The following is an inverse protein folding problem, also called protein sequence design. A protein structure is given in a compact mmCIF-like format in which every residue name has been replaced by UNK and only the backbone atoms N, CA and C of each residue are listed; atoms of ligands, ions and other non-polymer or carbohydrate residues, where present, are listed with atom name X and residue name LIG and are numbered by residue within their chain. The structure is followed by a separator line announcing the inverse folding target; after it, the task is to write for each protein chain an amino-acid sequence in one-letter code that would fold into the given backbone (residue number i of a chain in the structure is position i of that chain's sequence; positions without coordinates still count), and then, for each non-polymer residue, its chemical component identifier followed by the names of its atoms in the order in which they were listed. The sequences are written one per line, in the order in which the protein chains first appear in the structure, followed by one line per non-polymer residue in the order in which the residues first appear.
data_IF_894296336086
#
_entry.id   IF_894296336086
#
_cell.length_a   1.000
_cell.length_b   1.000
_cell.length_c   1.000
_cell.angle_alpha   90.00
_cell.angle_beta   90.00
_cell.angle_gamma   90.00
#
_symmetry.space_group_name_H-M   'P 1'
#
loop_
_entity.id
_entity.type
_entity.pdbx_description
1 polymer ?
#
# COMPACT_ATOMS: atom_id res chain seq x y z
N UNK A 1 7.72 -27.67 -20.58
CA UNK A 1 8.79 -26.79 -21.35
C UNK A 1 8.21 -26.36 -22.90
N UNK A 2 7.54 -26.94 -23.69
CA UNK A 2 7.07 -26.59 -24.77
C UNK A 2 5.52 -25.38 -25.19
N UNK A 3 5.04 -25.43 -23.31
CA UNK A 3 3.45 -24.92 -23.41
C UNK A 3 3.65 -23.10 -23.37
N UNK A 4 4.77 -22.46 -23.37
CA UNK A 4 4.43 -21.35 -23.23
C UNK A 4 5.49 -20.54 -24.55
N UNK A 5 4.60 -19.68 -25.17
CA UNK A 5 4.93 -19.27 -26.43
C UNK A 5 5.63 -17.50 -26.31
N UNK A 6 5.62 -17.00 -25.08
CA UNK A 6 6.02 -15.83 -24.83
C UNK A 6 7.09 -15.58 -23.95
N UNK A 7 7.12 -16.45 -22.73
CA UNK A 7 7.87 -16.86 -21.52
C UNK A 7 8.52 -18.22 -21.55
N UNK A 8 8.96 -18.80 -22.65
CA UNK A 8 9.90 -19.84 -22.28
C UNK A 8 11.42 -19.81 -22.67
N UNK A 9 11.93 -18.38 -22.60
CA UNK A 9 13.32 -17.90 -22.43
C UNK A 9 13.29 -17.70 -21.39
N UNK A 10 12.11 -16.80 -20.52
CA UNK A 10 12.25 -16.30 -19.37
C UNK A 10 11.81 -16.41 -18.13
N UNK A 11 10.67 -18.17 -18.73
CA UNK A 11 10.42 -18.63 -17.21
C UNK A 11 11.51 -19.73 -16.57
N UNK A 12 12.45 -19.49 -17.08
CA UNK A 12 14.10 -20.05 -16.23
C UNK A 12 14.83 -18.99 -15.67
N UNK A 13 14.39 -17.88 -16.02
CA UNK A 13 15.22 -16.33 -15.15
C UNK A 13 14.98 -16.65 -13.84
N UNK A 14 16.05 -16.56 -12.78
CA UNK A 14 15.73 -15.94 -11.43
C UNK A 14 14.64 -14.93 -11.45
N UNK A 15 13.97 -14.86 -10.59
CA UNK A 15 12.60 -13.78 -10.51
C UNK A 15 11.48 -13.70 -11.37
N UNK A 16 11.31 -14.71 -12.16
CA UNK A 16 10.44 -14.93 -13.06
C UNK A 16 9.16 -15.72 -11.99
N UNK A 17 9.00 -16.61 -11.62
CA UNK A 17 8.29 -16.98 -10.91
C UNK A 17 7.81 -15.50 -9.94
N UNK A 18 8.42 -14.80 -9.29
CA UNK A 18 8.31 -13.86 -8.10
C UNK A 18 7.24 -12.91 -9.08
N UNK A 19 7.92 -12.54 -10.34
CA UNK A 19 6.97 -11.72 -11.03
C UNK A 19 5.23 -12.00 -11.45
N UNK A 20 5.46 -13.29 -11.69
CA UNK A 20 4.18 -13.86 -12.54
C UNK A 20 2.89 -13.85 -10.70
N UNK A 21 3.87 -14.48 -9.62
CA UNK A 21 3.11 -14.72 -8.39
C UNK A 21 2.51 -13.31 -8.08
N UNK A 22 3.36 -11.96 -8.19
CA UNK A 22 2.75 -10.52 -8.00
C UNK A 22 1.49 -10.72 -9.13
N UNK A 23 1.60 -10.83 -10.38
CA UNK A 23 0.49 -10.55 -11.46
C UNK A 23 -0.56 -11.15 -10.57
N UNK A 24 -1.04 -12.70 -10.45
CA UNK A 24 -1.61 -13.73 -9.97
C UNK A 24 -2.40 -12.86 -8.72
N UNK A 25 -1.61 -12.44 -7.80
CA UNK A 25 -2.18 -12.30 -6.52
C UNK A 25 -2.96 -10.52 -7.37
N UNK A 26 -2.31 -9.74 -8.05
CA UNK A 26 -3.50 -8.70 -8.50
C UNK A 26 -4.50 -9.19 -9.35
N UNK A 27 -4.72 -10.03 -9.83
CA UNK A 27 -5.77 -10.52 -11.02
C UNK A 27 -6.66 -10.92 -9.98
N UNK A 28 -6.48 -11.66 -8.85
CA UNK A 28 -7.59 -11.84 -7.69
C UNK A 28 -7.95 -10.71 -6.90
N UNK A 29 -7.17 -9.99 -6.65
CA UNK A 29 -7.00 -8.72 -6.01
C UNK A 29 -8.22 -7.89 -6.91
N UNK A 30 -8.24 -7.84 -7.98
CA UNK A 30 -9.07 -7.11 -9.30
C UNK A 30 -9.83 -7.87 -9.46
N UNK A 31 -10.11 -9.06 -9.25
CA UNK A 31 -11.63 -9.93 -9.37
C UNK A 31 -11.47 -10.56 -11.19
N UNK A 32 -10.18 -10.62 -11.38
CA UNK A 32 -9.69 -10.67 -12.47
C UNK A 32 -10.10 -12.31 -12.93
N UNK A 33 -10.67 -12.75 -13.53
CA UNK A 33 -11.23 -14.10 -13.80
C UNK A 33 -10.30 -15.22 -14.47
N UNK A 34 -9.86 -16.45 -14.92
CA UNK A 34 -9.65 -17.16 -16.30
C UNK A 34 -10.64 -16.65 -17.13
N UNK A 35 -11.86 -16.38 -17.33
CA UNK A 35 -12.91 -16.33 -18.13
C UNK A 35 -12.85 -14.82 -18.95
N UNK A 36 -12.59 -14.01 -18.28
CA UNK A 36 -11.96 -12.61 -18.14
C UNK A 36 -10.72 -12.39 -18.88
N UNK A 37 -9.66 -13.10 -18.56
CA UNK A 37 -8.79 -13.08 -19.22
C UNK A 37 -8.63 -13.78 -20.81
N UNK A 38 -9.33 -14.90 -20.59
CA UNK A 38 -9.73 -15.47 -22.40
C UNK A 38 -10.32 -14.56 -22.78
N UNK A 39 -11.74 -14.02 -22.21
CA UNK A 39 -12.76 -12.89 -23.55
C UNK A 39 -11.69 -11.85 -23.62
N UNK A 40 -11.26 -11.26 -23.02
CA UNK A 40 -10.27 -9.83 -23.49
C UNK A 40 -9.25 -10.59 -24.31
N UNK A 41 -8.67 -11.76 -24.00
CA UNK A 41 -7.24 -12.21 -25.12
C UNK A 41 -8.22 -11.60 -26.97
N UNK A 42 -9.28 -12.24 -26.84
CA UNK A 42 -10.07 -12.00 -28.49
C UNK A 42 -10.11 -10.86 -29.05
N UNK A 43 -10.18 -9.31 -28.07
CA UNK A 43 -10.57 -8.22 -28.31
C UNK A 43 -8.45 -7.72 -28.86
N UNK A 44 -7.86 -8.35 -28.34
CA UNK A 44 -6.44 -7.64 -28.30
C UNK A 44 -5.61 -8.14 -29.96
N UNK A 45 -5.47 -7.07 -30.32
CA UNK A 45 -4.78 -6.90 -31.67
C UNK A 45 -3.22 -7.27 -31.79
N UNK A 46 -2.44 -6.77 -31.16
CA UNK A 46 -0.95 -6.87 -30.66
C UNK A 46 -1.15 -8.78 -30.76
N UNK A 47 -0.55 -9.49 -31.59
CA UNK A 47 0.41 -11.02 -30.91
C UNK A 47 1.27 -11.05 -29.52
N UNK A 48 2.16 -10.09 -29.83
CA UNK A 48 3.21 -10.72 -28.78
C UNK A 48 2.39 -10.15 -26.97
N UNK A 49 0.74 -9.52 -26.92
CA UNK A 49 0.62 -9.16 -25.94
C UNK A 49 -0.47 -10.44 -25.66
N UNK A 50 -1.09 -10.66 -26.53
CA UNK A 50 -1.93 -11.89 -26.54
C UNK A 50 -1.62 -13.08 -26.15
N UNK A 51 -0.13 -13.47 -26.76
CA UNK A 51 0.52 -14.86 -26.53
C UNK A 51 1.05 -14.55 -24.70
N UNK A 52 0.95 -12.97 -24.39
CA UNK A 52 1.57 -12.93 -22.81
C UNK A 52 0.28 -13.58 -22.10
N UNK A 53 -1.08 -12.82 -22.30
CA UNK A 53 -1.84 -12.93 -21.83
C UNK A 53 -2.27 -14.92 -21.87
N UNK A 54 -1.83 -15.36 -22.67
CA UNK A 54 -2.50 -16.77 -22.91
C UNK A 54 -1.74 -17.59 -21.69
N UNK A 55 0.02 -16.94 -22.18
CA UNK A 55 0.80 -17.79 -20.99
C UNK A 55 0.03 -17.70 -19.61
N UNK A 56 0.26 -16.52 -19.30
CA UNK A 56 -0.81 -15.85 -17.68
C UNK A 56 -1.80 -16.57 -18.16
N UNK A 57 -2.95 -16.55 -18.18
CA UNK A 57 -3.83 -17.85 -17.99
C UNK A 57 -3.65 -18.88 -17.75
N UNK A 58 -2.78 -19.53 -18.39
CA UNK A 58 -2.74 -20.90 -18.32
C UNK A 58 -1.94 -21.00 -17.11
N UNK A 59 -0.89 -20.44 -16.56
CA UNK A 59 -0.33 -20.64 -15.10
C UNK A 59 -1.45 -20.32 -14.09
N UNK A 60 -2.21 -19.23 -14.70
CA UNK A 60 -3.18 -18.90 -13.82
C UNK A 60 -3.88 -20.31 -13.46
N UNK A 61 -4.65 -20.76 -14.16
CA UNK A 61 -5.36 -22.12 -14.31
C UNK A 61 -4.96 -23.28 -13.67
N UNK A 62 -3.53 -23.50 -14.17
CA UNK A 62 -2.71 -24.37 -13.90
C UNK A 62 -2.27 -24.24 -11.56
N UNK A 63 -1.81 -22.84 -11.65
CA UNK A 63 -1.81 -22.48 -10.00
C UNK A 63 -3.21 -22.91 -9.00
N UNK A 64 -4.36 -22.65 -10.17
CA UNK A 64 -5.36 -22.30 -9.09
C UNK A 64 -6.04 -23.85 -8.85
N UNK A 65 -5.97 -24.97 -9.78
CA UNK A 65 -6.03 -26.14 -9.71
C UNK A 65 -5.79 -27.08 -8.80
N UNK A 66 -4.06 -26.51 -8.63
CA UNK A 66 -3.35 -27.20 -7.98
C UNK A 66 -3.11 -26.62 -6.31
N UNK A 67 -3.71 -25.63 -6.20
CA UNK A 67 -3.90 -24.88 -4.97
C UNK A 67 -5.43 -25.66 -4.91
N UNK A 68 -5.91 -25.34 -4.95
CA UNK A 68 -7.05 -25.50 -4.79
C UNK A 68 -8.01 -27.01 -3.61
N UNK A 69 -6.93 -27.99 -4.15
CA UNK A 69 -7.02 -29.14 -3.80
C UNK A 69 -6.21 -29.19 -2.19
N UNK A 70 -5.86 -28.70 -1.88
CA UNK A 70 -5.35 -29.11 -0.73
C UNK A 70 -5.25 -27.67 0.46
N UNK A 71 -4.94 -26.43 -0.04
CA UNK A 71 -5.33 -24.88 0.52
C UNK A 71 -6.03 -23.95 0.14
N UNK A 72 -5.71 -23.05 0.80
CA UNK A 72 -6.48 -21.49 0.83
C UNK A 72 -5.56 -20.79 0.77
N UNK A 73 -5.37 -19.74 -0.55
CA UNK A 73 -4.63 -18.81 -0.28
C UNK A 73 -5.16 -17.59 -0.09
N UNK A 74 -3.84 -17.07 0.08
CA UNK A 74 -4.47 -15.76 1.50
C UNK A 74 -5.01 -14.60 0.68
N UNK A 75 -5.12 -14.36 -0.88
CA UNK A 75 -5.35 -13.71 -1.34
C UNK A 75 -7.03 -14.08 -2.42
N UNK A 76 -7.44 -15.22 -1.77
CA UNK A 76 -8.97 -16.06 -1.84
C UNK A 76 -9.73 -15.42 -1.24
N UNK A 77 -9.31 -14.81 0.59
CA UNK A 77 -10.16 -15.04 2.01
C UNK A 77 -11.12 -13.69 1.07
N UNK A 78 -10.90 -12.69 0.77
CA UNK A 78 -11.98 -11.68 0.83
C UNK A 78 -12.87 -12.35 -0.10
N UNK A 79 -12.35 -13.14 -0.91
CA UNK A 79 -13.89 -13.54 -2.20
C UNK A 79 -14.57 -14.81 -1.36
N UNK A 80 -13.68 -15.28 -0.82
CA UNK A 80 -14.42 -16.36 0.03
C UNK A 80 -15.26 -16.22 1.65
N UNK A 81 -14.95 -14.84 1.83
CA UNK A 81 -15.85 -14.16 2.68
C UNK A 81 -16.52 -13.81 1.99
N UNK A 82 -17.00 -12.89 0.97
CA UNK A 82 -18.13 -12.70 0.23
C UNK A 82 -18.81 -13.31 0.03
N UNK A 83 -18.58 -14.45 -0.06
CA UNK A 83 -19.55 -15.64 -0.58
C UNK A 83 -20.21 -16.07 0.96
N UNK A 84 -19.53 -16.32 1.88
CA UNK A 84 -19.85 -17.15 2.99
C UNK A 84 -20.57 -15.23 3.39
N UNK A 85 -20.47 -14.90 3.57
CA UNK A 85 -21.45 -13.77 3.77
C UNK A 85 -22.90 -13.53 3.44
N UNK A 86 -23.25 -13.93 2.46
CA UNK A 86 -24.52 -14.38 2.01
C UNK A 86 -25.41 -15.06 2.48
N UNK A 87 -24.67 -16.11 3.09
CA UNK A 87 -25.04 -17.40 3.99
C UNK A 87 -25.05 -17.38 5.57
N UNK A 88 -24.40 -15.95 6.38
CA UNK A 88 -24.49 -15.60 7.54
C UNK A 88 -25.54 -14.55 7.74
N UNK A 89 -25.72 -14.50 8.77
CA UNK A 89 -26.39 -13.68 9.62
C UNK A 89 -25.70 -12.87 11.03
N UNK A 90 -24.72 -13.15 11.26
CA UNK A 90 -23.96 -12.62 12.20
C UNK A 90 -23.47 -10.91 11.94
N UNK A 91 -23.98 -9.93 10.89
CA UNK A 91 -23.47 -9.22 10.63
C UNK A 91 -25.35 -7.99 10.74
N UNK A 92 -26.10 -9.21 11.00
CA UNK A 92 -27.78 -7.93 10.18
C UNK A 92 -28.06 -6.98 11.59
N UNK A 93 -27.39 -7.08 12.59
CA UNK A 93 -27.79 -5.67 13.97
C UNK A 93 -26.40 -5.21 14.19
N UNK A 94 -25.44 -5.09 13.24
CA UNK A 94 -24.09 -4.31 13.75
C UNK A 94 -24.05 -3.43 12.82
N UNK A 95 -23.67 -2.57 13.79
CA UNK A 95 -23.19 -1.06 12.67
C UNK A 95 -21.29 -1.38 12.82
N UNK A 96 -21.17 -1.00 11.35
CA UNK A 96 -19.79 -0.86 11.22
C UNK A 96 -19.22 0.60 10.75
N UNK A 97 -18.13 0.54 11.31
CA UNK A 97 -17.19 1.43 10.95
C UNK A 97 -16.20 1.32 10.12
N UNK A 98 -15.88 1.70 8.72
CA UNK A 98 -14.96 1.65 7.94
C UNK A 98 -13.97 3.05 7.58
N UNK A 99 -12.81 3.40 8.10
CA UNK A 99 -12.00 4.29 8.64
C UNK A 99 -10.54 4.00 8.07
N UNK A 100 -9.80 5.29 7.73
CA UNK A 100 -8.29 5.16 6.67
C UNK A 100 -8.30 4.81 5.61
N UNK A 101 -8.92 4.24 4.93
CA UNK A 101 -9.34 3.90 3.17
C UNK A 101 -8.81 5.20 2.55
N UNK A 102 -8.22 5.05 1.71
CA UNK A 102 -7.92 6.00 0.43
C UNK A 102 -8.81 5.49 -0.82
N UNK A 103 -8.79 4.07 -0.82
CA UNK A 103 -9.35 3.41 -2.00
C UNK A 103 -9.51 2.04 -1.93
N UNK A 104 -10.57 1.23 -2.35
CA UNK A 104 -10.77 -0.22 -2.36
C UNK A 104 -10.54 -1.06 -3.39
N UNK A 105 -9.87 -2.41 -3.53
CA UNK A 105 -10.00 -2.69 -4.14
C UNK A 105 -11.48 -3.76 -4.63
N UNK A 106 -11.57 -4.32 -5.77
CA UNK A 106 -12.68 -4.92 -6.00
C UNK A 106 -13.61 -6.23 -4.98
N UNK A 107 -12.33 -6.60 -4.37
CA UNK A 107 -12.51 -7.49 -3.70
C UNK A 107 -13.23 -6.97 -2.41
N UNK A 108 -12.53 -5.89 -1.93
CA UNK A 108 -13.00 -5.11 -0.81
C UNK A 108 -14.75 -4.49 -1.34
N UNK A 109 -14.97 -4.08 -2.16
CA UNK A 109 -16.12 -3.37 -2.70
C UNK A 109 -17.00 -4.81 -3.19
N UNK A 110 -16.86 -6.38 -2.93
CA UNK A 110 -17.56 -7.24 -2.84
C UNK A 110 -18.01 -7.52 -1.57
N UNK A 111 -17.14 -7.54 -0.77
CA UNK A 111 -17.48 -7.59 0.72
C UNK A 111 -18.42 -6.42 1.05
N UNK A 112 -17.98 -5.07 0.91
CA UNK A 112 -18.79 -4.38 1.09
C UNK A 112 -20.12 -4.09 1.09
N UNK A 113 -20.16 -4.21 -0.07
CA UNK A 113 -21.86 -4.80 -0.92
C UNK A 113 -22.74 -5.74 -0.04
N UNK A 114 -21.90 -7.06 0.44
CA UNK A 114 -22.88 -8.32 1.14
C UNK A 114 -23.08 -7.44 1.86
N UNK A 115 -22.43 -6.93 2.64
CA UNK A 115 -21.88 -6.22 4.15
C UNK A 115 -22.70 -5.39 4.40
N UNK A 116 -23.19 -4.10 3.58
CA UNK A 116 -24.15 -3.12 3.05
C UNK A 116 -25.40 -3.28 3.46
N UNK A 117 -25.59 -4.78 2.42
CA UNK A 117 -27.13 -5.23 2.45
C UNK A 117 -27.74 -5.83 4.13
N UNK A 118 -26.77 -5.81 4.49
CA UNK A 118 -27.22 -6.96 5.79
C UNK A 118 -26.77 -6.22 7.06
N UNK A 119 -25.73 -5.55 7.31
CA UNK A 119 -26.09 -4.12 8.91
C UNK A 119 -26.84 -3.29 8.78
N UNK A 120 -27.09 -3.29 10.18
CA UNK A 120 -28.47 -2.05 10.23
C UNK A 120 -27.48 -0.79 10.08
N UNK A 121 -26.19 -0.53 10.16
CA UNK A 121 -25.83 0.72 9.56
C UNK A 121 -24.53 0.76 9.24
N UNK A 122 -24.03 0.92 8.43
CA UNK A 122 -22.34 1.16 7.90
C UNK A 122 -22.07 2.57 7.54
N UNK A 123 -20.69 2.76 8.26
CA UNK A 123 -20.22 4.44 8.31
C UNK A 123 -18.76 4.60 7.31
N UNK A 124 -18.89 5.30 6.43
CA UNK A 124 -17.06 4.96 5.82
C UNK A 124 -16.90 6.25 5.70
N UNK A 125 -15.50 6.80 6.55
CA UNK A 125 -14.70 8.26 6.79
C UNK A 125 -13.87 8.45 5.48
N UNK A 126 -14.32 9.03 4.56
CA UNK A 126 -12.74 9.44 3.85
C UNK A 126 -12.69 10.82 3.81
N UNK A 127 -10.93 10.96 3.62
CA UNK A 127 -10.50 12.29 3.66
C UNK A 127 -10.60 12.99 2.15
N UNK A 128 -11.51 14.04 2.67
CA UNK A 128 -11.88 14.72 1.29
C UNK A 128 -11.74 16.05 1.53
N UNK A 129 -11.61 17.08 0.57
CA UNK A 129 -12.05 18.64 1.13
C UNK A 129 -13.39 19.06 0.79
N UNK A 130 -14.43 17.84 0.59
CA UNK A 130 -15.74 18.28 0.70
C UNK A 130 -16.24 18.60 -0.64
N UNK A 131 -15.47 19.11 -1.83
CA UNK A 131 -16.36 19.30 -2.69
C UNK A 131 -16.32 17.69 -3.33
N UNK A 132 -17.81 17.17 -3.67
CA UNK A 132 -17.83 16.03 -4.11
C UNK A 132 -17.87 16.21 -6.13
N UNK A 133 -17.79 17.56 -6.56
CA UNK A 133 -17.21 17.41 -7.90
C UNK A 133 -16.18 16.96 -8.16
N UNK A 134 -16.15 15.49 -8.85
CA UNK A 134 -15.06 15.28 -9.83
C UNK A 134 -15.11 15.24 -11.23
N UNK A 135 -14.08 16.47 -11.85
CA UNK A 135 -14.00 17.06 -13.26
C UNK A 135 -13.14 16.02 -13.91
N UNK A 136 -13.52 15.22 -14.17
CA UNK A 136 -12.61 14.44 -15.49
C UNK A 136 -11.54 15.16 -16.32
N UNK A 137 -10.40 15.48 -15.92
CA UNK A 137 -9.36 15.46 -16.74
C UNK A 137 -8.75 17.32 -15.57
N UNK A 138 -8.85 17.43 -14.61
CA UNK A 138 -8.72 18.53 -13.61
C UNK A 138 -7.46 17.46 -12.65
N UNK A 139 -6.22 17.67 -12.31
CA UNK A 139 -5.90 17.05 -11.63
C UNK A 139 -5.84 17.75 -9.97
N UNK A 140 -6.76 16.81 -9.52
CA UNK A 140 -6.57 17.19 -7.84
C UNK A 140 -6.14 16.07 -6.62
N UNK A 141 -5.40 16.66 -5.72
CA UNK A 141 -4.85 15.86 -4.68
C UNK A 141 -5.85 14.87 -4.11
N UNK A 142 -7.20 15.15 -4.01
CA UNK A 142 -8.40 14.29 -3.87
C UNK A 142 -8.76 13.32 -4.76
N UNK A 143 -8.43 13.41 -5.89
CA UNK A 143 -9.21 12.54 -7.07
C UNK A 143 -9.29 10.83 -6.80
N UNK A 144 -8.26 10.16 -6.34
CA UNK A 144 -8.08 9.07 -6.07
C UNK A 144 -9.59 8.82 -4.70
N UNK A 145 -9.68 9.89 -4.14
CA UNK A 145 -10.68 9.55 -2.85
C UNK A 145 -11.81 9.77 -3.18
N UNK A 146 -12.05 11.03 -4.45
CA UNK A 146 -13.00 11.36 -4.90
C UNK A 146 -13.89 10.33 -6.10
N UNK A 147 -13.24 9.81 -6.41
CA UNK A 147 -12.96 8.74 -7.45
C UNK A 147 -13.56 7.13 -6.67
N UNK A 148 -12.85 6.98 -5.50
CA UNK A 148 -13.59 5.93 -4.34
C UNK A 148 -15.39 6.35 -3.87
N UNK A 149 -15.03 7.52 -3.44
CA UNK A 149 -17.08 8.16 -3.19
C UNK A 149 -17.52 7.54 -4.26
N UNK A 150 -17.31 8.26 -5.30
CA UNK A 150 -18.08 7.74 -6.87
C UNK A 150 -18.51 6.04 -6.55
N UNK A 151 -17.21 5.24 -6.62
CA UNK A 151 -17.47 3.95 -7.20
C UNK A 151 -18.41 3.46 -5.95
N UNK A 152 -17.94 4.15 -3.80
CA UNK A 152 -19.52 3.18 -3.10
C UNK A 152 -20.92 3.83 -3.32
N UNK A 153 -21.28 5.30 -3.74
CA UNK A 153 -22.54 5.59 -4.09
C UNK A 153 -22.48 4.74 -5.63
N UNK A 154 -22.22 4.57 -6.41
CA UNK A 154 -22.26 3.75 -8.01
C UNK A 154 -22.98 2.66 -7.27
N UNK A 155 -22.34 1.97 -6.16
CA UNK A 155 -22.16 0.13 -5.79
C UNK A 155 -23.44 0.39 -4.96
N UNK A 156 -23.92 1.72 -4.22
CA UNK A 156 -25.08 1.55 -3.75
C UNK A 156 -25.94 1.55 -4.58
N UNK A 157 -26.17 2.20 -5.50
CA UNK A 157 -27.05 2.92 -5.99
C UNK A 157 -27.46 1.19 -7.27
N UNK A 158 -26.63 0.94 -7.80
CA UNK A 158 -26.63 -0.27 -8.60
C UNK A 158 -27.50 -1.37 -7.60
N UNK A 159 -26.99 -1.45 -6.41
CA UNK A 159 -27.69 -2.87 -5.17
C UNK A 159 -28.46 -2.70 -4.76
N UNK A 160 -29.91 -1.10 -4.69
CA UNK A 160 -30.67 -0.65 -4.04
C UNK A 160 -30.30 -0.50 -2.89
N UNK A 161 -29.20 0.36 -2.29
CA UNK A 161 -28.61 0.44 -0.57
C UNK A 161 -29.17 1.84 -0.56
N UNK A 162 -29.80 2.16 0.46
CA UNK A 162 -29.97 3.55 0.31
C UNK A 162 -28.73 3.86 1.45
N UNK A 163 -29.01 5.20 1.46
CA UNK A 163 -27.47 5.56 1.80
C UNK A 163 -28.39 7.20 1.66
N UNK A 164 -27.35 7.73 3.49
CA UNK A 164 -27.99 9.10 4.00
C UNK A 164 -27.01 10.30 3.25
N UNK A 165 -27.09 11.29 2.59
CA UNK A 165 -26.26 12.84 2.59
C UNK A 165 -25.12 12.78 3.48
N UNK A 166 -23.95 12.78 2.80
CA UNK A 166 -22.79 13.38 3.47
C UNK A 166 -22.44 14.14 5.04
N UNK A 167 -22.32 13.67 5.53
CA UNK A 167 -21.66 14.20 6.99
C UNK A 167 -19.99 15.19 6.62
N UNK A 168 -19.85 16.34 6.22
CA UNK A 168 -19.19 16.80 6.06
C UNK A 168 -18.46 17.63 7.18
N UNK A 169 -17.34 16.78 8.11
CA UNK A 169 -16.23 17.36 8.77
C UNK A 169 -15.68 18.28 8.91
N UNK A 170 -15.52 18.84 7.42
CA UNK A 170 -14.52 20.23 7.73
C UNK A 170 -15.13 21.25 7.59
N UNK A 171 -15.51 21.27 9.23
CA UNK A 171 -16.04 22.84 9.72
C UNK A 171 -15.25 23.82 9.31
N UNK A 172 -15.28 25.59 9.38
CA UNK A 172 -14.43 26.61 9.47
C UNK A 172 -13.18 26.71 10.57
N UNK A 173 -13.35 25.77 11.83
CA UNK A 173 -12.01 25.62 12.36
C UNK A 173 -11.76 24.47 12.87
N UNK A 174 -11.05 23.63 11.72
CA UNK A 174 -9.91 22.24 12.05
C UNK A 174 -9.48 22.49 12.96
N UNK A 175 -10.11 21.22 14.05
CA UNK A 175 -9.80 21.26 15.33
C UNK A 175 -8.67 20.44 15.43
N UNK A 176 -7.51 20.20 14.28
CA UNK A 176 -6.27 19.84 14.56
C UNK A 176 -5.13 20.69 14.27
N UNK A 177 -5.52 21.85 14.02
CA UNK A 177 -4.57 23.39 13.78
C UNK A 177 -5.25 24.39 14.78
N UNK A 178 -6.31 23.89 15.97
CA UNK A 178 -6.96 24.72 16.51
C UNK A 178 -5.81 25.72 17.26
N UNK A 179 -4.43 25.42 17.67
CA UNK A 179 -3.41 25.81 18.36
C UNK A 179 -2.65 26.43 17.66
N UNK A 180 -2.44 26.32 16.14
CA UNK A 180 -2.15 26.82 15.25
C UNK A 180 -2.09 27.46 14.37
N UNK A 181 -2.21 29.09 14.00
CA UNK A 181 -2.78 29.20 12.63
C UNK A 181 -1.92 29.29 11.36
N UNK A 182 -0.83 28.85 11.54
CA UNK A 182 0.26 29.21 10.36
C UNK A 182 0.35 27.69 10.06
N UNK A 183 -0.22 26.57 10.70
CA UNK A 183 -0.55 25.30 10.18
C UNK A 183 -1.58 25.11 9.70
N UNK A 184 -2.73 25.51 10.09
CA UNK A 184 -4.07 25.54 9.39
C UNK A 184 -4.58 26.31 8.11
N UNK A 185 -3.31 27.62 8.44
CA UNK A 185 -2.69 28.28 6.70
C UNK A 185 -2.41 27.27 6.33
N UNK A 186 -1.23 26.43 5.74
CA UNK A 186 -0.49 25.94 4.99
C UNK A 186 -1.82 24.70 4.42
N UNK A 187 -2.44 23.30 5.80
CA UNK A 187 -3.64 23.01 5.49
C UNK A 187 -4.66 23.28 4.14
N UNK A 188 -4.89 24.84 4.47
CA UNK A 188 -5.71 25.59 3.85
C UNK A 188 -5.29 25.91 2.24
N UNK A 189 -4.38 26.12 2.35
CA UNK A 189 -3.61 26.99 1.45
C UNK A 189 -2.42 26.43 0.35
N UNK A 190 -2.10 25.33 0.73
CA UNK A 190 -0.88 25.03 0.34
C UNK A 190 -0.89 24.91 -1.73
N UNK A 191 -1.85 24.19 -1.97
CA UNK A 191 -1.90 24.28 -3.28
C UNK A 191 -2.89 24.90 -3.92
N UNK A 192 -3.47 25.86 -3.27
CA UNK A 192 -3.95 27.48 -4.07
C UNK A 192 -2.92 27.64 -5.04
N UNK A 193 -3.55 28.05 -6.00
CA UNK A 193 -3.16 29.29 -7.04
C UNK A 193 -3.93 30.42 -7.38
N UNK A 194 -4.02 31.64 -7.04
CA UNK A 194 -2.20 32.31 -6.74
C UNK A 194 -2.13 32.05 -5.45
N UNK A 195 -1.29 31.84 -4.49
CA UNK A 195 -0.55 31.59 -3.42
C UNK A 195 -0.99 32.61 -2.35
N UNK A 196 -1.42 32.05 -1.52
CA UNK A 196 -2.12 33.23 0.11
C UNK A 196 -1.02 33.21 0.73
N UNK A 197 0.24 34.19 0.92
CA UNK A 197 0.89 34.28 2.06
C UNK A 197 0.34 34.38 3.23
N UNK A 198 1.16 34.07 4.00
CA UNK A 198 0.63 33.96 5.33
C UNK A 198 1.39 35.67 5.78
N UNK A 199 0.99 36.27 6.57
CA UNK A 199 1.18 37.19 7.03
C UNK A 199 0.98 37.81 8.28
N UNK A 200 1.27 36.66 9.09
CA UNK A 200 1.55 36.80 10.70
C UNK A 200 2.87 36.33 11.01
N UNK A 201 3.89 36.44 12.30
CA UNK A 201 5.02 35.82 12.36
C UNK A 201 5.27 34.59 12.31
N UNK A 202 5.60 33.43 11.87
CA UNK A 202 5.31 31.95 11.83
C UNK A 202 6.56 31.49 13.24
N UNK A 203 6.17 31.17 14.00
CA UNK A 203 6.45 29.99 15.39
C UNK A 203 6.36 28.63 15.42
N UNK A 204 5.97 28.01 14.42
CA UNK A 204 5.36 26.62 14.37
C UNK A 204 6.03 26.17 13.51
N UNK A 205 6.28 26.93 12.42
CA UNK A 205 6.67 26.38 11.33
C UNK A 205 8.32 26.78 10.78
N UNK A 206 9.47 26.24 10.39
CA UNK A 206 10.60 27.03 10.58
C UNK A 206 10.86 25.83 8.67
N UNK A 207 11.72 26.64 8.22
CA UNK A 207 12.69 26.57 7.17
C UNK A 207 13.99 26.19 7.31
N UNK A 208 14.61 24.85 6.76
CA UNK A 208 16.00 24.99 7.10
C UNK A 208 16.43 24.03 5.89
N UNK A 209 17.93 25.04 5.51
CA UNK A 209 18.27 24.50 4.30
C UNK A 209 19.96 23.93 4.21
N UNK A 210 20.01 22.60 3.80
CA UNK A 210 21.14 22.10 4.47
C UNK A 210 22.22 21.99 3.49
N UNK A 211 23.65 21.49 3.27
CA UNK A 211 24.54 21.53 2.16
C UNK A 211 24.66 20.28 1.66
N UNK A 212 24.11 19.28 2.84
CA UNK A 212 24.24 17.91 2.29
C UNK A 212 23.24 17.63 3.34
N UNK A 213 22.90 16.13 2.94
CA UNK A 213 22.09 15.16 4.09
C UNK A 213 22.83 14.62 4.94
N UNK A 214 24.09 14.98 5.65
CA UNK A 214 24.44 14.76 6.67
C UNK A 214 24.15 15.61 7.71
N UNK A 215 24.78 17.25 7.10
CA UNK A 215 24.36 18.43 7.58
C UNK A 215 22.64 18.54 8.02
N UNK A 216 21.80 17.83 7.49
CA UNK A 216 20.27 17.60 7.54
C UNK A 216 20.19 17.17 8.53
N UNK A 217 20.27 15.58 8.59
CA UNK A 217 20.30 14.73 9.59
C UNK A 217 20.79 15.16 10.94
N UNK A 218 21.90 16.21 10.96
CA UNK A 218 22.90 16.39 11.98
C UNK A 218 21.67 17.61 12.99
N UNK A 219 21.21 18.94 11.76
CA UNK A 219 20.05 19.94 12.17
C UNK A 219 19.05 19.29 12.89
N UNK A 220 18.49 18.33 12.42
CA UNK A 220 17.25 17.86 12.84
C UNK A 220 17.67 17.03 14.41
N UNK A 221 18.70 16.35 14.74
CA UNK A 221 19.33 15.30 15.72
C UNK A 221 19.35 16.82 16.64
N UNK A 222 19.86 17.47 16.36
CA UNK A 222 19.64 19.10 17.23
C UNK A 222 18.64 19.60 17.61
N UNK A 223 17.39 19.80 16.81
CA UNK A 223 16.48 20.20 16.63
C UNK A 223 15.72 19.13 17.68
N UNK A 224 15.56 18.21 17.61
CA UNK A 224 14.46 17.04 18.52
C UNK A 224 15.59 17.29 19.65
N UNK A 225 17.02 17.32 19.76
CA UNK A 225 17.41 17.42 21.33
C UNK A 225 16.69 18.67 22.28
N UNK A 226 16.40 19.62 21.35
CA UNK A 226 15.87 21.07 22.10
C UNK A 226 14.34 21.06 22.22
N UNK A 227 14.04 19.88 21.82
CA UNK A 227 12.78 19.90 21.40
C UNK A 227 11.74 19.09 22.70
N UNK A 228 12.78 17.91 23.02
CA UNK A 228 12.74 17.25 24.06
C UNK A 228 12.84 18.08 25.82
N UNK A 229 14.13 18.72 25.46
CA UNK A 229 14.67 19.04 26.57
C UNK A 229 14.32 20.34 26.96
N UNK A 230 14.38 20.70 25.97
CA UNK A 230 13.49 22.35 26.14
C UNK A 230 11.91 23.17 26.16
N UNK A 231 11.43 22.26 25.33
CA UNK A 231 9.81 22.03 25.21
C UNK A 231 8.68 21.60 25.54
N UNK A 232 10.50 19.71 26.63
CA UNK A 232 9.03 19.16 26.79
C UNK A 232 8.22 18.09 26.28
N UNK A 233 8.80 17.65 24.80
CA UNK A 233 8.40 17.03 23.92
C UNK A 233 8.88 15.55 24.49
N UNK A 234 7.92 14.52 24.20
CA UNK A 234 8.99 13.06 24.23
C UNK A 234 9.25 12.55 23.00
N UNK A 235 10.08 11.75 22.92
CA UNK A 235 10.73 11.10 20.83
C UNK A 235 9.36 10.32 20.44
N UNK A 236 8.91 10.14 21.32
CA UNK A 236 7.67 9.11 20.64
C UNK A 236 6.55 10.38 20.05
N UNK A 237 6.64 11.54 20.06
CA UNK A 237 5.81 12.63 20.13
C UNK A 237 6.22 13.28 18.56
N UNK A 238 7.47 12.63 17.91
CA UNK A 238 8.47 13.84 16.89
C UNK A 238 8.57 12.43 15.74
N UNK A 239 8.29 13.05 14.83
CA UNK A 239 7.96 11.94 13.37
C UNK A 239 9.32 12.85 12.63
N UNK A 240 10.10 11.70 11.76
CA UNK A 240 10.76 12.60 10.64
C UNK A 240 10.15 12.08 9.37
N UNK A 241 10.44 12.70 8.55
CA UNK A 241 9.36 11.96 7.62
C UNK A 241 10.15 12.47 6.21
N UNK A 242 10.82 11.27 5.14
CA UNK A 242 11.54 11.58 3.91
C UNK A 242 10.42 10.47 2.96
N UNK A 243 11.42 11.08 1.72
CA UNK A 243 10.12 10.98 0.63
C UNK A 243 11.56 9.35 0.12
N UNK A 244 12.43 9.22 0.32
CA UNK A 244 13.63 8.21 -0.03
C UNK A 244 14.00 7.40 1.24
N UNK A 245 13.90 6.69 1.89
CA UNK A 245 14.86 5.87 3.36
C UNK A 245 16.08 5.88 3.09
N UNK A 246 16.05 5.33 1.94
CA UNK A 246 17.11 4.49 1.33
C UNK A 246 18.41 5.13 1.46
N UNK A 247 18.53 6.65 1.39
CA UNK A 247 19.13 7.60 1.07
C UNK A 247 19.81 8.00 2.78
N UNK A 248 18.65 8.13 3.21
CA UNK A 248 19.07 8.81 4.68
C UNK A 248 19.10 7.46 6.05
N UNK A 249 18.84 6.34 5.90
CA UNK A 249 18.67 5.31 6.94
C UNK A 249 20.37 4.65 7.62
N UNK A 250 21.42 4.79 6.80
CA UNK A 250 22.75 4.91 7.62
C UNK A 250 23.23 5.84 7.99
N UNK A 251 23.12 7.42 7.57
CA UNK A 251 23.22 8.51 8.13
C UNK A 251 22.56 9.06 9.33
N UNK A 252 20.97 8.26 9.15
CA UNK A 252 20.14 8.47 10.40
C UNK A 252 20.87 7.58 11.72
N UNK A 253 21.06 6.39 11.36
CA UNK A 253 21.06 5.45 12.07
C UNK A 253 23.19 6.16 12.93
N UNK A 254 23.81 6.33 12.41
CA UNK A 254 24.76 7.12 12.86
C UNK A 254 24.73 8.51 13.54
N UNK A 255 23.93 9.38 13.16
CA UNK A 255 23.99 10.44 13.60
C UNK A 255 23.18 10.39 14.85
N UNK A 256 22.13 9.59 14.82
CA UNK A 256 20.97 9.63 16.27
C UNK A 256 21.82 8.63 16.85
N UNK A 257 22.54 7.67 16.83
CA UNK A 257 23.56 7.19 17.94
C UNK A 257 24.57 8.03 18.72
N UNK A 258 25.23 8.63 17.99
CA UNK A 258 26.12 9.53 18.44
C UNK A 258 25.10 10.88 19.13
N UNK A 259 24.20 11.10 18.89
CA UNK A 259 23.08 12.01 20.07
C UNK A 259 22.35 11.03 20.50
N UNK A 260 22.65 10.09 21.22
CA UNK A 260 22.04 9.45 21.90
C UNK A 260 20.08 9.03 21.63
N UNK A 261 19.83 9.68 20.33
CA UNK A 261 18.16 10.03 20.25
C UNK A 261 17.86 8.26 20.09
N UNK A 262 16.97 7.83 20.81
CA UNK A 262 16.13 6.93 20.40
C UNK A 262 15.10 6.68 18.93
N UNK A 263 15.31 6.13 18.43
CA UNK A 263 14.44 5.83 17.06
C UNK A 263 13.95 4.68 16.89
N UNK A 264 12.97 5.06 15.61
CA UNK A 264 12.77 3.83 14.72
C UNK A 264 12.53 4.25 13.81
N UNK A 265 13.22 3.11 13.09
CA UNK A 265 13.23 3.51 11.62
C UNK A 265 12.20 2.64 10.65
N UNK A 266 11.07 3.07 9.77
CA UNK A 266 10.23 2.17 9.16
C UNK A 266 10.74 1.30 7.86
N UNK A 267 11.97 0.54 7.96
CA UNK A 267 12.41 0.15 6.74
C UNK A 267 12.29 -1.51 6.89
N UNK A 268 11.91 -2.14 5.90
CA UNK A 268 12.33 -3.38 5.69
C UNK A 268 13.24 -3.41 5.32
N UNK A 269 13.55 -4.39 6.25
CA UNK A 269 15.37 -5.23 5.80
C UNK A 269 14.94 -6.66 5.56
N UNK A 270 15.59 -6.96 4.09
CA UNK A 270 15.78 -7.85 3.14
C UNK A 270 16.31 -8.86 3.73
N UNK A 271 16.03 -9.74 4.62
CA UNK A 271 16.73 -10.94 5.42
C UNK A 271 17.50 -12.07 4.50
N UNK A 272 17.11 -12.54 3.24
CA UNK A 272 18.25 -13.05 2.14
C UNK A 272 19.86 -12.62 2.42
N UNK A 273 19.93 -11.43 2.21
CA UNK A 273 21.29 -10.92 2.86
C UNK A 273 22.10 -11.49 3.83
N UNK A 274 21.26 -11.74 5.13
CA UNK A 274 21.87 -12.23 6.38
C UNK A 274 22.53 -13.26 6.39
N UNK A 275 24.00 -13.72 6.80
CA UNK A 275 24.60 -14.86 6.71
C UNK A 275 24.19 -15.99 7.31
N UNK A 276 23.21 -15.88 8.28
CA UNK A 276 22.98 -17.19 8.93
C UNK A 276 21.27 -17.61 8.19
N UNK A 277 20.49 -16.61 7.26
CA UNK A 277 19.41 -16.91 6.51
C UNK A 277 20.51 -17.54 5.20
N UNK A 278 21.35 -17.23 4.29
CA UNK A 278 22.13 -17.83 3.85
C UNK A 278 22.95 -19.01 3.90
N UNK A 279 23.12 -19.28 5.25
CA UNK A 279 23.55 -20.04 5.44
C UNK A 279 22.39 -21.72 5.54
N UNK A 280 21.29 -21.29 6.07
CA UNK A 280 20.09 -21.92 6.13
C UNK A 280 19.70 -22.39 4.95
N UNK A 281 19.57 -21.24 3.60
CA UNK A 281 19.26 -21.67 2.34
C UNK A 281 19.93 -22.23 1.25
N UNK A 282 21.30 -22.24 1.65
CA UNK A 282 22.21 -22.68 1.26
C UNK A 282 22.15 -24.50 1.80
N UNK A 283 22.00 -24.91 2.47
CA UNK A 283 21.92 -25.95 3.23
C UNK A 283 20.80 -27.21 2.40
N UNK A 284 19.91 -26.08 2.65
CA UNK A 284 18.55 -26.94 1.70
C UNK A 284 18.62 -26.83 0.24
N UNK A 285 19.52 -25.83 -0.39
CA UNK A 285 19.84 -25.49 -1.86
C UNK A 285 20.86 -26.78 -2.03
N UNK A 286 21.60 -27.44 -1.36
CA UNK A 286 22.56 -28.47 -1.34
C UNK A 286 21.86 -29.79 -1.13
N UNK A 287 21.05 -30.16 -0.38
CA UNK A 287 20.01 -30.96 -0.52
C UNK A 287 19.24 -31.35 -1.73
N UNK A 288 18.33 -29.93 -2.06
CA UNK A 288 17.25 -30.00 -3.30
C UNK A 288 18.40 -30.41 -5.12
N UNK A 289 19.52 -29.51 -4.79
CA UNK A 289 20.34 -29.68 -6.37
C UNK A 289 21.16 -30.49 -6.68
N UNK A 290 21.61 -31.61 -5.54
CA UNK A 290 22.33 -32.58 -5.42
C UNK A 290 23.59 -32.08 -5.53
N UNK A 291 24.00 -31.70 -4.11
CA UNK A 291 25.39 -30.59 -4.25
C UNK A 291 26.10 -29.88 -5.01
N UNK A 292 25.03 -29.43 -6.36
CA UNK A 292 25.78 -28.49 -6.61
C UNK A 292 26.85 -27.47 -6.65
N UNK A 293 28.04 -26.81 -7.48
CA UNK A 293 29.28 -26.44 -6.82
C UNK A 293 28.55 -25.26 -6.58
N UNK A 294 27.46 -24.31 -7.04
CA UNK A 294 27.02 -23.14 -6.53
C UNK A 294 26.35 -23.11 -5.40
N UNK A 295 25.74 -24.06 -4.42
CA UNK A 295 24.81 -24.45 -3.78
C UNK A 295 26.04 -24.78 -2.70
N UNK A 296 27.13 -25.43 -2.66
CA UNK A 296 27.50 -25.77 -1.60
C UNK A 296 29.01 -24.39 -1.43
N UNK A 297 29.42 -23.52 -2.48
CA UNK A 297 30.30 -22.31 -2.40
C UNK A 297 29.46 -21.25 -1.68
N UNK A 298 28.34 -21.54 -2.03
CA UNK A 298 27.61 -20.46 -0.95
C UNK A 298 27.11 -20.62 0.55
N UNK A 299 27.28 -21.51 0.83
CA UNK A 299 27.33 -21.83 2.05
C UNK A 299 28.74 -21.92 2.59
N UNK A 300 29.94 -22.59 2.08
CA UNK A 300 31.25 -22.20 2.48
C UNK A 300 31.26 -20.54 2.86
N UNK A 301 30.80 -19.73 1.81
CA UNK A 301 30.90 -18.20 1.62
C UNK A 301 30.20 -17.68 2.71
N UNK A 302 28.80 -18.38 3.74
CA UNK A 302 28.52 -17.69 4.29
C UNK A 302 29.39 -17.32 5.67
N UNK A 303 30.46 -18.20 5.93
CA UNK A 303 31.18 -17.45 7.18
C UNK A 303 30.95 -17.99 8.60
N UNK A 304 29.50 -18.65 8.96
CA UNK A 304 29.53 -19.62 10.08
C UNK A 304 29.65 -20.73 9.95
#
# INVERSE_FOLDING_TARGET
TTLFRSFNRISKQQGFVGTVSKSITEFKKYNITQEILNEKQIEIKDKDLKDKINDLSSIYETFNKNLHKEYIDSDDILSILSEKLKECDLYNDCEIWIDEFTTFTPQQIEVLKTLAKQCKNMNITLCNDGEIQFIEGETDIFDVIKNTENKLLKMMQENNVSYKEPVNLNKKNIYRFKESKELGHIEKYFFNFPFKVYKEECKDVRLYKANNNYSEIEWIAQDILRLVRDKGYRYKDIAVVCREIDSYDKITAVIFNEYNIPYFLDKKREILSNPLIVLIISVLEILSSNWSYESVFKYVKSGL
#
